data_IF_189933969211
#
_entry.id   IF_189933969211
#
_cell.length_a   1.000
_cell.length_b   1.000
_cell.length_c   1.000
_cell.angle_alpha   90.00
_cell.angle_beta   90.00
_cell.angle_gamma   90.00
#
_symmetry.space_group_name_H-M   'P 1'
#
loop_
_entity.id
_entity.type
_entity.pdbx_description
1 polymer ?
#
# COMPACT_ATOMS: atom_id res chain seq x y z
N UNK A 1 -13.22 -38.44 -11.60
CA UNK A 1 -13.77 -38.30 -10.15
C UNK A 1 -12.86 -39.49 -9.49
N UNK A 2 -11.70 -40.10 -9.62
CA UNK A 2 -10.79 -40.96 -9.12
C UNK A 2 -9.87 -40.43 -8.86
N UNK A 3 -8.90 -39.33 -9.69
CA UNK A 3 -7.87 -38.83 -9.56
C UNK A 3 -7.38 -37.69 -8.11
N UNK A 4 -8.72 -37.38 -7.63
CA UNK A 4 -8.53 -36.66 -6.90
C UNK A 4 -8.32 -37.38 -5.07
N UNK A 5 -8.16 -38.29 -5.30
CA UNK A 5 -8.49 -38.92 -3.77
C UNK A 5 -6.75 -39.19 -4.13
N UNK A 6 -6.17 -39.42 -4.59
CA UNK A 6 -4.77 -40.09 -4.57
C UNK A 6 -3.35 -39.15 -4.03
N UNK A 7 -4.01 -37.78 -4.42
CA UNK A 7 -3.08 -36.23 -4.25
C UNK A 7 -3.24 -36.06 -3.04
N UNK A 8 -4.66 -36.31 -2.13
CA UNK A 8 -5.02 -36.34 -0.70
C UNK A 8 -4.11 -37.36 -0.05
N UNK A 9 -3.47 -38.13 -0.45
CA UNK A 9 -3.32 -39.17 0.21
C UNK A 9 -1.77 -39.01 0.52
N UNK A 10 -1.26 -38.47 -0.58
CA UNK A 10 0.12 -38.58 -0.63
C UNK A 10 0.58 -36.88 -0.10
N UNK A 11 -0.46 -35.79 0.27
CA UNK A 11 0.02 -34.73 1.17
C UNK A 11 0.85 -35.50 2.69
N UNK A 12 -1.06 -36.00 3.24
CA UNK A 12 -0.76 -36.42 4.57
C UNK A 12 0.36 -37.14 4.96
N UNK A 13 0.87 -37.99 4.01
CA UNK A 13 1.98 -38.71 4.50
C UNK A 13 3.10 -37.95 5.03
N UNK A 14 3.33 -37.46 4.24
CA UNK A 14 4.49 -36.22 4.47
C UNK A 14 4.65 -35.42 5.83
N UNK A 15 3.31 -35.10 5.64
CA UNK A 15 3.46 -34.46 7.22
C UNK A 15 3.31 -35.13 8.31
N UNK A 16 3.59 -36.67 8.53
CA UNK A 16 3.58 -37.71 9.29
C UNK A 16 4.74 -38.04 9.63
N UNK A 17 6.04 -37.94 8.43
CA UNK A 17 7.24 -38.35 8.67
C UNK A 17 8.42 -36.98 9.53
N UNK A 18 7.54 -36.26 9.34
CA UNK A 18 8.57 -34.64 9.46
C UNK A 18 8.20 -34.40 11.51
N UNK A 19 6.89 -35.26 11.79
CA UNK A 19 6.30 -35.15 13.28
C UNK A 19 7.37 -36.10 14.41
N UNK A 20 8.45 -37.04 13.95
CA UNK A 20 8.88 -38.32 14.13
C UNK A 20 10.42 -38.41 14.72
N UNK A 21 10.52 -36.99 14.62
CA UNK A 21 12.28 -37.11 14.30
C UNK A 21 12.44 -36.18 16.02
N UNK A 22 11.76 -35.85 16.94
CA UNK A 22 11.94 -35.08 18.22
C UNK A 22 10.95 -35.04 19.07
N UNK A 23 11.30 -36.22 19.78
CA UNK A 23 11.25 -36.43 21.30
C UNK A 23 11.88 -37.47 21.71
N UNK A 24 12.76 -37.03 22.37
CA UNK A 24 13.64 -38.15 23.43
C UNK A 24 13.82 -37.17 24.91
N UNK A 25 13.08 -37.38 25.30
CA UNK A 25 13.92 -37.38 26.98
C UNK A 25 13.90 -36.33 28.01
N UNK A 26 13.02 -35.41 28.91
CA UNK A 26 13.65 -36.18 30.14
C UNK A 26 12.47 -35.51 31.35
N UNK A 27 11.98 -35.97 32.19
CA UNK A 27 11.09 -35.97 33.23
C UNK A 27 11.81 -35.09 34.46
N UNK A 28 11.20 -34.17 34.64
CA UNK A 28 11.04 -34.17 36.79
C UNK A 28 10.25 -33.21 36.91
N UNK A 29 9.45 -33.74 37.84
CA UNK A 29 8.89 -33.23 39.49
C UNK A 29 7.93 -32.19 39.63
N UNK A 30 6.92 -32.52 39.42
CA UNK A 30 6.03 -32.28 40.53
C UNK A 30 6.29 -31.52 41.73
N UNK A 31 5.66 -30.12 42.07
CA UNK A 31 5.10 -30.21 43.27
C UNK A 31 3.80 -29.48 43.15
N UNK A 32 3.02 -29.56 43.83
CA UNK A 32 1.20 -28.62 44.27
C UNK A 32 1.75 -27.43 44.46
N UNK A 33 0.30 -26.61 44.43
CA UNK A 33 0.03 -25.84 44.74
C UNK A 33 -1.44 -25.42 44.64
N UNK A 34 -2.29 -25.74 45.69
CA UNK A 34 -3.63 -25.48 46.00
C UNK A 34 -4.11 -24.43 45.77
N UNK A 35 -5.17 -23.32 45.29
CA UNK A 35 -5.77 -22.35 46.03
C UNK A 35 -6.83 -21.98 45.14
N UNK A 36 -8.13 -22.00 45.79
CA UNK A 36 -9.15 -22.36 45.21
C UNK A 36 -9.82 -20.58 45.04
N UNK A 37 -10.42 -19.59 44.38
CA UNK A 37 -11.38 -18.71 44.61
C UNK A 37 -11.85 -18.07 42.87
N UNK A 38 -12.75 -17.92 42.20
CA UNK A 38 -13.53 -17.24 41.78
C UNK A 38 -14.92 -16.70 42.30
N UNK A 39 -15.51 -15.91 42.44
CA UNK A 39 -16.14 -15.22 41.14
C UNK A 39 -15.92 -13.56 40.92
N UNK A 40 -15.59 -13.28 39.88
CA UNK A 40 -16.67 -12.91 38.84
C UNK A 40 -17.22 -11.35 39.36
N UNK A 41 -16.98 -10.79 38.45
CA UNK A 41 -17.88 -9.18 38.25
C UNK A 41 -17.46 -8.48 36.89
N UNK A 42 -18.63 -7.67 36.72
CA UNK A 42 -18.87 -7.51 34.80
C UNK A 42 -18.86 -6.31 35.13
N UNK A 43 -18.06 -5.46 34.47
CA UNK A 43 -17.93 -3.79 34.27
C UNK A 43 -18.55 -3.62 32.97
N UNK A 44 -20.15 -3.09 32.94
CA UNK A 44 -20.58 -2.41 31.50
C UNK A 44 -20.04 -0.95 31.38
N UNK A 45 -19.77 -0.46 30.40
CA UNK A 45 -18.80 0.96 30.39
C UNK A 45 -20.18 2.19 29.36
N UNK A 46 -20.45 2.60 30.27
CA UNK A 46 -21.38 3.62 29.85
C UNK A 46 -20.48 4.98 29.03
N UNK A 47 -21.14 4.83 27.66
CA UNK A 47 -20.30 5.66 26.50
C UNK A 47 -20.91 7.48 27.64
N UNK A 48 -20.06 8.64 27.25
CA UNK A 48 -20.88 9.67 27.42
C UNK A 48 -21.12 10.47 25.82
N UNK A 49 -22.45 10.90 26.35
CA UNK A 49 -23.01 11.47 24.86
C UNK A 49 -22.91 13.04 24.65
N UNK A 50 -21.82 13.75 23.69
CA UNK A 50 -21.16 15.17 23.77
C UNK A 50 -22.06 16.13 23.23
N UNK A 51 -22.76 16.78 24.19
CA UNK A 51 -23.84 18.11 23.81
C UNK A 51 -23.76 18.85 23.20
N UNK A 52 -24.26 19.51 21.72
CA UNK A 52 -23.98 20.90 21.04
C UNK A 52 -24.09 22.14 21.50
N UNK A 53 -23.81 23.12 21.93
CA UNK A 53 -24.52 24.36 22.04
C UNK A 53 -25.34 25.18 20.94
N UNK A 54 -26.23 25.00 20.77
CA UNK A 54 -26.99 26.22 20.26
C UNK A 54 -26.38 28.12 20.46
N UNK A 55 -27.14 28.71 20.37
CA UNK A 55 -26.85 30.41 19.88
C UNK A 55 -25.65 31.26 19.90
N UNK A 56 -25.92 32.32 19.23
CA UNK A 56 -27.15 33.39 19.34
C UNK A 56 -26.52 34.30 17.85
N UNK A 57 -27.09 34.87 17.20
CA UNK A 57 -27.14 36.06 16.61
C UNK A 57 -27.40 36.80 17.41
N UNK A 58 -26.61 38.52 17.00
CA UNK A 58 -27.77 39.78 16.47
C UNK A 58 -27.31 40.31 15.54
N UNK A 59 -28.71 40.52 14.66
CA UNK A 59 -29.00 41.99 14.03
C UNK A 59 -28.38 43.19 14.39
N UNK A 60 -27.51 44.35 13.36
CA UNK A 60 -28.23 44.98 12.20
C UNK A 60 -27.41 45.74 11.65
N UNK A 61 -28.22 45.66 10.32
CA UNK A 61 -27.87 47.08 9.45
C UNK A 61 -26.67 47.97 9.31
N UNK A 62 -26.27 47.97 7.86
CA UNK A 62 -26.54 48.84 6.70
C UNK A 62 -26.29 48.49 5.44
N UNK A 63 -27.90 49.51 4.89
CA UNK A 63 -27.36 48.79 3.25
C UNK A 63 -26.58 50.17 2.80
N UNK A 64 -25.76 50.13 1.97
CA UNK A 64 -25.23 51.65 1.07
C UNK A 64 -25.42 50.91 -0.49
N UNK A 65 -25.65 51.91 -1.43
CA UNK A 65 -26.23 51.29 -2.76
C UNK A 65 -25.49 51.71 -3.69
N UNK A 66 -25.08 51.13 -4.47
CA UNK A 66 -24.87 51.85 -6.57
C UNK A 66 -23.38 52.26 -7.15
N UNK A 67 -23.19 51.55 -7.58
CA UNK A 67 -22.54 51.59 -9.00
C UNK A 67 -22.99 52.49 -9.74
N UNK A 68 -22.12 53.36 -10.80
CA UNK A 68 -21.37 52.67 -11.82
C UNK A 68 -20.50 53.12 -12.67
N UNK A 69 -19.94 52.74 -13.86
CA UNK A 69 -19.36 53.04 -15.09
C UNK A 69 -17.33 52.67 -15.00
N UNK A 70 -17.17 51.86 -15.61
CA UNK A 70 -17.41 51.47 -17.31
C UNK A 70 -16.52 52.28 -17.91
N UNK A 71 -15.00 51.38 -18.81
CA UNK A 71 -14.74 52.27 -20.06
C UNK A 71 -13.79 50.90 -20.19
N UNK A 72 -13.66 50.18 -21.13
CA UNK A 72 -12.83 49.31 -21.78
C UNK A 72 -11.87 50.35 -22.99
N UNK A 73 -10.80 49.99 -23.19
CA UNK A 73 -9.51 50.26 -24.06
C UNK A 73 -8.90 49.14 -24.73
N UNK A 74 -9.31 48.44 -25.49
CA UNK A 74 -8.50 47.89 -26.54
C UNK A 74 -6.93 48.48 -26.52
N UNK A 75 -6.11 47.62 -26.19
CA UNK A 75 -4.67 47.91 -26.52
C UNK A 75 -4.10 46.54 -27.24
N UNK A 76 -4.24 46.15 -28.47
CA UNK A 76 -3.38 45.19 -29.29
C UNK A 76 -2.22 45.20 -29.23
N UNK A 77 -1.69 44.40 -28.60
CA UNK A 77 -0.35 43.76 -27.95
C UNK A 77 0.20 42.61 -28.83
N UNK A 78 0.51 42.42 -29.80
CA UNK A 78 1.12 41.05 -30.49
C UNK A 78 2.19 40.14 -29.25
N UNK A 79 1.55 39.06 -29.17
CA UNK A 79 2.57 37.74 -28.43
C UNK A 79 4.02 37.74 -28.68
N UNK A 80 4.89 37.86 -27.90
CA UNK A 80 6.01 37.42 -28.37
C UNK A 80 5.84 35.88 -28.19
N UNK A 81 5.90 35.07 -29.02
CA UNK A 81 6.10 33.79 -29.25
C UNK A 81 7.43 33.54 -28.01
N UNK A 82 6.75 32.39 -27.48
CA UNK A 82 7.83 31.61 -26.01
C UNK A 82 8.94 30.97 -26.83
N UNK A 83 9.97 31.46 -27.00
CA UNK A 83 11.03 30.95 -27.15
C UNK A 83 11.34 29.46 -26.62
N UNK A 84 11.73 27.85 -27.03
CA UNK A 84 11.96 26.88 -26.36
C UNK A 84 13.03 26.89 -25.22
N UNK A 85 12.44 27.00 -24.25
CA UNK A 85 13.44 27.08 -23.31
C UNK A 85 13.35 25.35 -23.44
N UNK A 86 14.50 25.31 -23.82
CA UNK A 86 15.15 23.70 -23.39
C UNK A 86 15.67 24.01 -22.55
N UNK A 87 15.17 23.90 -21.02
CA UNK A 87 15.30 23.81 -19.86
C UNK A 87 16.05 22.48 -20.27
N UNK A 88 17.36 22.43 -20.09
CA UNK A 88 17.67 21.04 -20.23
C UNK A 88 17.99 21.28 -18.42
N UNK A 89 16.97 19.90 -18.55
CA UNK A 89 16.96 19.31 -17.50
C UNK A 89 18.30 18.87 -16.40
N UNK A 90 18.75 20.00 -15.50
CA UNK A 90 20.25 19.73 -14.89
C UNK A 90 20.36 18.20 -14.42
N UNK A 91 21.39 17.63 -15.35
CA UNK A 91 21.93 16.14 -14.76
C UNK A 91 22.29 16.00 -13.48
N UNK A 92 22.28 17.13 -12.16
CA UNK A 92 22.35 16.87 -11.22
C UNK A 92 21.31 16.47 -10.57
N UNK A 93 20.36 16.62 -10.97
CA UNK A 93 18.57 16.27 -10.23
C UNK A 93 19.03 14.62 -10.20
N UNK A 94 19.66 13.76 -9.26
CA UNK A 94 19.53 12.56 -9.00
C UNK A 94 20.31 11.42 -9.42
N UNK A 95 21.68 11.33 -9.39
CA UNK A 95 22.66 9.72 -9.45
C UNK A 95 23.07 9.76 -7.83
N UNK A 96 22.08 9.71 -6.88
CA UNK A 96 22.67 9.34 -5.45
C UNK A 96 23.57 8.13 -5.58
N UNK A 97 23.58 6.73 -6.83
CA UNK A 97 23.95 6.10 -7.07
C UNK A 97 25.31 5.82 -7.13
N UNK A 98 26.33 6.69 -7.49
CA UNK A 98 27.37 6.86 -7.76
C UNK A 98 27.95 6.68 -7.02
N UNK A 99 28.34 7.35 -6.01
CA UNK A 99 29.55 7.56 -4.51
C UNK A 99 29.25 7.77 -3.56
N UNK A 100 27.94 7.19 -2.80
CA UNK A 100 27.78 7.20 -1.63
C UNK A 100 26.76 6.18 -1.16
N UNK A 101 27.17 6.03 0.34
CA UNK A 101 26.26 4.78 0.91
C UNK A 101 24.34 5.48 1.15
N UNK A 102 23.73 4.59 0.14
CA UNK A 102 22.30 5.00 0.21
C UNK A 102 21.52 4.44 1.63
N UNK A 103 20.85 5.76 2.14
CA UNK A 103 20.31 5.73 3.43
C UNK A 103 18.61 6.02 2.61
N UNK A 104 17.79 5.71 3.57
CA UNK A 104 16.33 5.89 3.83
C UNK A 104 16.17 7.52 4.51
N UNK A 105 15.28 7.98 4.20
CA UNK A 105 14.96 8.94 5.06
C UNK A 105 14.63 9.61 6.70
N UNK A 106 15.37 8.72 7.39
CA UNK A 106 15.50 8.70 8.69
C UNK A 106 17.04 8.60 8.42
N UNK A 107 17.71 8.84 8.00
CA UNK A 107 19.48 8.34 7.74
C UNK A 107 20.39 7.69 7.94
N UNK A 108 19.05 6.16 8.12
CA UNK A 108 19.66 4.78 8.30
C UNK A 108 20.40 4.35 7.35
N UNK A 109 21.28 4.30 7.04
CA UNK A 109 21.96 3.57 6.01
C UNK A 109 22.25 1.74 5.43
N UNK A 110 21.63 1.37 4.27
CA UNK A 110 21.38 0.47 3.79
C UNK A 110 22.79 -0.59 3.76
N UNK A 111 22.64 -1.98 5.06
CA UNK A 111 23.92 -2.34 4.33
C UNK A 111 23.97 -2.80 2.94
N UNK A 112 25.20 -3.70 2.79
CA UNK A 112 25.13 -4.75 1.49
C UNK A 112 24.58 -4.90 1.10
N UNK A 113 24.42 -5.18 -0.63
CA UNK A 113 23.13 -6.18 -0.99
C UNK A 113 23.54 -7.35 -0.58
N UNK A 114 22.57 -8.53 -0.23
CA UNK A 114 22.74 -9.90 -0.40
C UNK A 114 23.42 -10.37 -2.04
N UNK A 115 24.03 -11.90 -1.07
CA UNK A 115 23.97 -12.63 -2.43
C UNK A 115 22.93 -13.12 -3.62
N UNK A 116 23.13 -12.87 -4.64
CA UNK A 116 21.69 -13.32 -5.07
C UNK A 116 22.07 -14.36 -6.24
N UNK A 117 21.78 -15.73 -6.04
CA UNK A 117 21.80 -16.62 -6.88
C UNK A 117 21.21 -16.25 -8.41
N UNK A 118 21.89 -17.27 -9.81
CA UNK A 118 21.43 -16.70 -10.58
C UNK A 118 20.81 -18.34 -11.56
N UNK A 119 19.91 -18.06 -12.48
CA UNK A 119 18.62 -18.70 -12.85
C UNK A 119 17.31 -19.14 -11.94
N UNK A 120 16.63 -20.22 -12.47
CA UNK A 120 15.73 -20.68 -11.39
C UNK A 120 15.71 -20.33 -10.26
N UNK A 121 14.62 -20.55 -9.32
CA UNK A 121 14.76 -20.91 -8.04
C UNK A 121 14.64 -22.41 -7.22
N UNK A 122 15.50 -22.69 -6.11
CA UNK A 122 15.34 -23.71 -5.70
C UNK A 122 13.79 -24.34 -5.70
N UNK A 123 13.33 -25.70 -6.40
CA UNK A 123 12.12 -26.53 -6.52
C UNK A 123 11.50 -26.39 -4.72
N UNK A 124 12.22 -26.64 -3.37
CA UNK A 124 11.53 -26.33 -2.23
C UNK A 124 11.24 -24.90 -1.85
N UNK A 125 11.95 -23.88 -2.92
CA UNK A 125 11.13 -22.86 -2.80
C UNK A 125 9.68 -22.99 -3.08
N UNK A 126 9.67 -23.39 -5.16
CA UNK A 126 8.02 -23.51 -5.39
C UNK A 126 7.72 -24.31 -4.28
N UNK A 127 7.50 -25.20 -4.11
CA UNK A 127 6.57 -26.25 -3.48
C UNK A 127 6.58 -25.37 -1.94
N UNK A 128 6.67 -24.89 -1.51
CA UNK A 128 6.23 -23.61 -0.43
C UNK A 128 5.36 -22.35 -1.22
N UNK A 129 6.06 -21.76 -1.79
CA UNK A 129 4.91 -20.88 -2.71
C UNK A 129 3.39 -21.35 -3.17
N UNK A 130 3.83 -22.54 -3.48
CA UNK A 130 2.51 -23.10 -4.22
C UNK A 130 1.50 -23.76 -2.95
N UNK A 131 2.21 -24.43 -1.91
CA UNK A 131 1.66 -24.26 -0.86
C UNK A 131 0.74 -22.65 -0.05
N UNK A 132 1.47 -22.06 0.11
CA UNK A 132 1.12 -20.78 0.64
C UNK A 132 0.19 -19.93 0.01
N UNK A 133 -0.05 -20.11 -1.64
CA UNK A 133 -0.68 -19.95 -2.49
C UNK A 133 -2.17 -20.54 -2.55
N UNK A 134 -1.95 -22.34 -2.41
CA UNK A 134 -3.47 -22.68 -2.29
C UNK A 134 -3.82 -22.52 -1.06
N UNK A 135 -3.29 -22.13 0.00
CA UNK A 135 -3.84 -21.45 1.64
C UNK A 135 -4.22 -20.37 1.35
N UNK A 136 -3.74 -19.30 0.64
CA UNK A 136 -4.76 -17.73 0.68
C UNK A 136 -6.14 -18.10 -0.22
N UNK A 137 -6.05 -18.44 -1.59
CA UNK A 137 -7.61 -19.08 -1.98
C UNK A 137 -7.87 -19.92 -1.50
N UNK A 138 -7.98 -20.52 -0.36
CA UNK A 138 -8.41 -21.35 0.06
C UNK A 138 -8.95 -20.91 1.75
N UNK A 139 -8.60 -19.38 2.09
CA UNK A 139 -8.87 -18.60 3.61
C UNK A 139 -8.00 -19.24 4.67
N UNK A 140 -6.90 -19.71 4.53
CA UNK A 140 -6.03 -19.84 5.30
C UNK A 140 -4.56 -20.76 4.84
N UNK A 141 -3.51 -20.32 5.64
CA UNK A 141 -2.33 -20.90 5.71
C UNK A 141 -1.59 -20.29 6.97
N UNK A 142 -0.43 -21.15 7.37
CA UNK A 142 0.23 -20.75 8.74
C UNK A 142 1.65 -19.67 7.93
N UNK A 143 2.27 -18.95 8.93
CA UNK A 143 2.96 -17.93 8.99
C UNK A 143 4.33 -18.44 9.39
N UNK A 144 4.48 -19.65 9.68
CA UNK A 144 5.10 -20.39 9.78
C UNK A 144 5.55 -20.91 8.07
N UNK A 145 5.14 -21.38 7.75
CA UNK A 145 5.04 -21.78 6.08
C UNK A 145 5.97 -20.54 5.58
N UNK A 146 5.56 -19.51 5.31
CA UNK A 146 6.41 -18.23 4.52
C UNK A 146 7.77 -17.89 5.50
N UNK A 147 7.55 -18.30 6.83
CA UNK A 147 9.09 -17.91 7.69
C UNK A 147 10.15 -19.33 7.04
N UNK A 148 9.59 -20.58 6.43
CA UNK A 148 10.02 -21.29 5.99
C UNK A 148 10.93 -20.84 4.81
N UNK A 149 10.03 -20.16 4.07
CA UNK A 149 10.97 -19.84 2.31
C UNK A 149 12.23 -18.90 3.07
N UNK A 150 12.50 -18.17 4.22
CA UNK A 150 13.36 -18.01 5.05
C UNK A 150 14.78 -18.66 4.40
N UNK A 151 14.44 -20.15 4.67
CA UNK A 151 15.76 -21.15 4.28
C UNK A 151 16.17 -21.56 3.43
N UNK A 152 15.33 -21.38 2.15
CA UNK A 152 15.55 -21.48 0.87
C UNK A 152 17.18 -20.47 0.67
N UNK A 153 17.37 -19.59 0.98
CA UNK A 153 18.66 -18.88 0.85
C UNK A 153 18.76 -17.76 -0.38
N UNK A 154 17.51 -17.82 -0.98
CA UNK A 154 17.28 -17.43 -2.28
C UNK A 154 16.50 -15.73 -2.15
N UNK A 155 17.59 -14.42 -1.76
CA UNK A 155 17.33 -13.25 -1.78
C UNK A 155 15.87 -12.52 -2.43
N UNK A 156 16.68 -13.09 -3.50
CA UNK A 156 14.98 -12.70 -4.13
C UNK A 156 13.60 -12.84 -4.37
N UNK A 157 13.83 -13.88 -3.24
CA UNK A 157 11.93 -14.14 -2.69
C UNK A 157 11.32 -13.19 -1.82
N UNK A 158 12.66 -12.38 -1.06
CA UNK A 158 12.59 -11.14 -0.27
C UNK A 158 11.10 -10.45 -0.78
N UNK A 159 11.12 -10.03 -2.36
CA UNK A 159 9.80 -9.52 -2.94
C UNK A 159 8.31 -9.57 -2.70
N UNK A 160 8.46 -11.18 -2.38
CA UNK A 160 7.43 -11.78 -1.97
C UNK A 160 6.62 -11.30 -0.73
N UNK A 161 7.63 -11.42 0.06
CA UNK A 161 7.94 -10.47 1.65
C UNK A 161 7.50 -9.27 1.28
N UNK A 162 7.81 -8.92 0.91
CA UNK A 162 7.24 -7.04 0.71
C UNK A 162 5.82 -7.12 0.41
N UNK A 163 5.71 -8.05 -0.75
CA UNK A 163 4.03 -7.82 -1.17
C UNK A 163 2.98 -8.46 -0.08
N UNK A 164 3.29 -9.75 0.27
CA UNK A 164 2.76 -10.50 1.46
C UNK A 164 2.58 -9.13 2.91
N UNK A 165 3.37 -8.71 3.35
CA UNK A 165 3.44 -7.56 4.34
C UNK A 165 2.76 -6.13 4.06
N UNK A 166 2.44 -6.09 2.24
CA UNK A 166 1.11 -5.06 2.08
C UNK A 166 -0.29 -5.30 2.29
N UNK A 167 -0.55 -6.40 2.05
CA UNK A 167 -2.09 -7.17 2.53
C UNK A 167 -2.08 -8.06 3.88
N UNK A 168 -0.83 -8.36 4.80
CA UNK A 168 -0.98 -8.67 6.14
C UNK A 168 -0.47 -8.11 6.93
N UNK A 169 -0.78 -6.62 7.35
CA UNK A 169 -0.20 -6.02 8.06
C UNK A 169 0.39 -6.06 10.09
N UNK A 170 -0.31 -7.15 10.54
CA UNK A 170 -0.13 -8.00 11.85
C UNK A 170 -0.40 -9.44 11.49
N UNK A 171 -0.31 -9.75 12.48
CA UNK A 171 -0.47 -11.37 12.87
C UNK A 171 0.75 -12.56 12.04
N UNK A 172 0.42 -13.75 12.48
CA UNK A 172 0.91 -14.77 12.02
C UNK A 172 1.99 -14.68 10.40
N UNK A 173 1.29 -14.81 9.40
CA UNK A 173 1.63 -14.25 8.02
C UNK A 173 2.68 -13.32 7.97
N UNK A 174 2.46 -11.96 8.67
CA UNK A 174 3.55 -10.78 9.18
C UNK A 174 4.57 -11.58 9.37
N UNK A 175 4.30 -11.62 10.53
CA UNK A 175 5.63 -12.18 11.10
C UNK A 175 6.59 -12.97 10.63
N UNK A 176 5.95 -13.65 9.56
CA UNK A 176 6.43 -14.89 9.18
C UNK A 176 7.42 -14.10 7.65
N UNK A 177 7.07 -13.15 7.68
CA UNK A 177 6.92 -12.56 6.30
C UNK A 177 8.57 -11.59 6.88
N UNK A 178 8.14 -10.70 8.19
CA UNK A 178 9.65 -10.08 8.65
C UNK A 178 10.47 -11.22 8.67
N UNK A 179 10.40 -12.57 9.14
CA UNK A 179 11.45 -13.53 9.63
C UNK A 179 12.03 -14.33 8.48
N UNK A 180 10.98 -14.17 7.36
CA UNK A 180 12.12 -14.89 5.99
C UNK A 180 12.81 -13.72 5.63
N UNK A 181 12.53 -12.37 5.65
CA UNK A 181 13.36 -11.65 5.26
C UNK A 181 14.61 -11.11 5.63
N UNK A 182 14.41 -11.49 6.91
CA UNK A 182 15.60 -11.41 8.10
C UNK A 182 16.47 -12.63 7.58
N UNK A 183 16.33 -13.74 7.52
CA UNK A 183 17.10 -15.01 6.89
C UNK A 183 17.63 -14.76 5.68
N UNK A 184 16.56 -14.35 4.71
CA UNK A 184 17.25 -14.44 2.99
C UNK A 184 17.83 -13.49 3.06
N UNK A 185 18.00 -12.14 3.84
CA UNK A 185 19.00 -10.96 3.57
C UNK A 185 19.98 -10.63 4.33
N UNK A 186 19.91 -11.12 5.71
CA UNK A 186 20.85 -11.22 6.68
C UNK A 186 20.77 -9.88 7.37
N UNK A 187 19.47 -8.92 6.99
CA UNK A 187 19.08 -7.38 7.26
C UNK A 187 18.36 -8.09 8.77
N UNK A 188 18.50 -6.96 9.94
CA UNK A 188 17.96 -7.34 10.89
C UNK A 188 16.77 -5.98 11.25
N UNK A 189 15.66 -6.02 11.09
CA UNK A 189 14.91 -5.38 10.59
C UNK A 189 14.83 -4.03 11.49
N UNK A 190 14.67 -4.38 12.74
CA UNK A 190 14.41 -3.91 13.88
C UNK A 190 15.89 -2.42 13.85
N UNK A 191 16.74 -2.65 13.24
CA UNK A 191 18.04 -1.70 13.05
C UNK A 191 17.48 -0.53 12.48
N UNK A 192 16.90 -0.82 11.38
CA UNK A 192 16.44 0.22 10.83
C UNK A 192 14.38 0.78 11.27
N UNK A 193 15.13 2.06 11.79
CA UNK A 193 13.64 3.22 11.92
C UNK A 193 12.63 3.09 11.42
N UNK A 194 13.04 3.08 9.97
CA UNK A 194 11.53 2.87 9.50
C UNK A 194 10.50 1.95 9.65
N UNK A 195 11.11 0.87 10.00
CA UNK A 195 10.44 -0.53 10.57
C UNK A 195 9.62 -0.17 11.65
N UNK A 196 9.82 0.11 12.16
CA UNK A 196 8.84 0.87 13.94
C UNK A 196 7.27 1.27 12.94
N UNK A 197 7.67 2.50 11.91
CA UNK A 197 6.55 2.39 11.08
C UNK A 197 5.95 1.61 10.40
N UNK A 198 6.46 1.18 10.02
CA UNK A 198 6.27 0.18 8.25
C UNK A 198 6.93 -0.70 8.44
N UNK A 199 7.04 -1.84 8.88
CA UNK A 199 7.78 -3.27 7.99
C UNK A 199 7.88 -3.27 6.63
N UNK A 200 6.60 -3.17 5.96
CA UNK A 200 6.60 -3.15 4.59
C UNK A 200 7.30 -2.22 3.57
N UNK A 201 7.10 -0.82 4.61
CA UNK A 201 7.93 0.34 4.20
C UNK A 201 9.57 -0.60 3.67
N UNK A 202 10.09 0.01 5.39
CA UNK A 202 11.56 -0.81 5.41
C UNK A 202 11.93 -1.70 4.55
N UNK A 203 11.22 -2.82 4.87
CA UNK A 203 11.70 -4.08 3.41
C UNK A 203 11.98 -3.47 1.73
N UNK A 204 10.33 -2.36 1.43
CA UNK A 204 10.65 -2.65 0.18
C UNK A 204 11.84 -1.64 -0.02
N UNK A 205 12.23 -0.29 0.92
CA UNK A 205 13.29 0.20 0.61
C UNK A 205 14.44 0.13 0.61
N UNK A 206 15.01 -1.14 1.41
CA UNK A 206 16.00 -2.08 1.15
C UNK A 206 16.01 -2.79 0.09
N UNK A 207 15.19 -3.08 -0.46
CA UNK A 207 15.17 -4.13 -1.73
C UNK A 207 15.54 -3.43 -3.17
N UNK A 208 14.86 -2.03 -3.12
CA UNK A 208 14.79 -0.97 -3.78
C UNK A 208 16.00 -0.70 -3.93
N UNK A 209 16.91 -0.20 -2.76
CA UNK A 209 18.04 0.16 -2.50
C UNK A 209 19.18 -0.59 -2.97
N UNK A 210 19.20 -2.21 -3.20
CA UNK A 210 19.94 -2.81 -3.10
C UNK A 210 19.64 -3.15 -5.08
N UNK A 211 18.34 -2.58 -5.61
CA UNK A 211 17.96 -3.15 -6.97
C UNK A 211 18.08 -4.69 -6.92
N UNK A 212 17.49 -5.07 -6.01
CA UNK A 212 17.51 -6.44 -5.88
C UNK A 212 16.50 -7.55 -7.04
N UNK A 213 16.98 -8.02 -8.02
CA UNK A 213 16.14 -8.50 -9.38
C UNK A 213 15.15 -8.95 -8.80
N UNK A 214 14.13 -9.46 -9.28
CA UNK A 214 13.12 -10.84 -9.06
C UNK A 214 13.53 -11.67 -9.61
N UNK A 215 12.94 -12.95 -8.57
CA UNK A 215 13.30 -14.28 -9.88
C UNK A 215 12.29 -14.72 -10.60
N UNK A 216 12.52 -15.72 -11.69
CA UNK A 216 11.56 -15.53 -12.50
C UNK A 216 10.34 -16.29 -12.98
N UNK A 217 9.56 -16.46 -11.79
CA UNK A 217 8.16 -16.41 -11.63
C UNK A 217 7.41 -15.44 -10.84
N UNK A 218 8.40 -14.44 -9.88
CA UNK A 218 8.16 -13.24 -9.61
C UNK A 218 6.54 -12.63 -9.92
N UNK A 219 6.34 -12.48 -10.81
CA UNK A 219 5.15 -11.38 -11.59
C UNK A 219 4.01 -12.28 -11.28
N UNK A 220 4.17 -13.90 -11.96
CA UNK A 220 3.23 -14.78 -11.91
C UNK A 220 2.02 -14.73 -10.37
N UNK A 221 3.42 -15.07 -9.08
CA UNK A 221 3.00 -15.00 -7.52
C UNK A 221 2.47 -13.63 -7.40
N UNK A 222 2.48 -12.24 -8.24
CA UNK A 222 2.12 -11.40 -7.72
C UNK A 222 1.25 -11.04 -8.14
N UNK A 223 0.71 -11.48 -9.65
CA UNK A 223 -0.45 -11.36 -9.90
C UNK A 223 -1.58 -11.99 -9.47
N UNK A 224 -1.20 -13.17 -9.04
CA UNK A 224 -2.29 -13.89 -8.25
C UNK A 224 -2.57 -13.49 -7.41
N UNK A 225 -1.55 -12.68 -6.06
CA UNK A 225 -2.02 -12.38 -5.16
C UNK A 225 -2.99 -11.07 -4.87
N UNK A 226 -2.82 -10.17 -5.68
CA UNK A 226 -3.38 -8.94 -6.28
C UNK A 226 -4.98 -9.28 -7.12
N UNK A 227 -5.21 -10.49 -7.58
CA UNK A 227 -6.39 -10.57 -8.21
C UNK A 227 -6.81 -11.22 -7.01
N UNK A 228 -7.18 -11.45 -5.91
CA UNK A 228 -7.50 -11.98 -4.98
C UNK A 228 -8.05 -10.79 -4.46
N UNK A 229 -8.04 -9.57 -4.72
CA UNK A 229 -8.46 -8.20 -3.84
C UNK A 229 -9.26 -7.51 -5.02
N UNK A 230 -8.75 -7.49 -6.45
CA UNK A 230 -9.55 -7.04 -6.99
C UNK A 230 -8.99 -7.81 -8.93
N UNK A 231 -9.89 -8.71 -9.05
CA UNK A 231 -10.13 -9.25 -10.27
C UNK A 231 -9.95 -8.81 -11.50
N UNK A 232 -10.78 -7.32 -11.74
CA UNK A 232 -10.54 -6.83 -12.93
C UNK A 232 -8.75 -5.87 -13.39
N UNK A 233 -7.74 -6.56 -12.46
CA UNK A 233 -6.56 -6.03 -12.85
C UNK A 233 -6.11 -7.14 -13.46
N UNK A 234 -6.37 -7.83 -13.77
CA UNK A 234 -5.96 -9.25 -14.43
C UNK A 234 -5.35 -8.62 -15.94
N UNK A 235 -6.04 -7.53 -17.12
CA UNK A 235 -5.53 -6.93 -17.96
C UNK A 235 -4.63 -6.16 -17.64
N UNK A 236 -4.03 -5.72 -16.57
CA UNK A 236 -2.56 -5.36 -16.27
C UNK A 236 -1.56 -6.19 -16.13
N UNK A 237 -1.97 -7.27 -16.16
CA UNK A 237 -0.59 -8.43 -15.57
C UNK A 237 -0.93 -9.37 -17.05
N UNK A 238 -1.80 -9.26 -17.84
CA UNK A 238 -1.72 -9.96 -18.95
C UNK A 238 -1.31 -9.62 -20.11
N UNK A 239 -1.05 -8.60 -20.08
CA UNK A 239 -0.01 -7.86 -21.83
C UNK A 239 1.56 -8.41 -21.47
N UNK A 240 1.78 -8.95 -22.17
CA UNK A 240 3.57 -9.26 -22.39
C UNK A 240 4.25 -8.59 -22.64
N UNK A 241 3.77 -7.39 -23.27
CA UNK A 241 4.49 -5.89 -24.28
C UNK A 241 4.80 -5.12 -23.08
N UNK A 242 4.20 -5.32 -22.07
CA UNK A 242 4.25 -4.08 -21.07
C UNK A 242 5.70 -3.89 -20.73
N UNK A 243 6.60 -2.76 -20.70
CA UNK A 243 7.53 -2.54 -20.26
C UNK A 243 7.21 -2.35 -18.59
N UNK A 244 6.94 -2.95 -17.87
CA UNK A 244 6.51 -2.23 -15.92
C UNK A 244 7.31 -3.60 -15.30
N UNK A 245 8.40 -2.65 -14.77
CA UNK A 245 9.29 -3.29 -13.58
C UNK A 245 7.70 -3.12 -12.69
N UNK A 246 6.94 -5.05 -12.42
CA UNK A 246 6.08 -5.35 -11.44
C UNK A 246 7.02 -4.86 -10.20
N UNK A 247 8.49 -4.95 -9.82
CA UNK A 247 9.54 -4.79 -8.23
C UNK A 247 8.48 -3.69 -7.60
N UNK A 248 8.53 -2.70 -8.60
CA UNK A 248 7.78 -1.30 -8.17
C UNK A 248 6.87 -0.68 -8.02
N UNK A 249 5.57 -1.59 -8.41
CA UNK A 249 4.28 -1.50 -8.67
C UNK A 249 3.68 -2.09 -7.29
N UNK A 250 3.01 -1.39 -6.55
CA UNK A 250 2.29 -2.19 -5.18
C UNK A 250 0.58 -1.28 -4.82
N UNK A 251 0.30 -1.95 -4.02
CA UNK A 251 -1.57 -1.34 -4.23
C UNK A 251 -1.23 -0.43 -2.93
N UNK A 252 -2.06 0.38 -3.73
CA UNK A 252 -2.44 1.77 -2.21
C UNK A 252 -3.21 1.62 -1.28
N UNK A 253 -3.85 0.38 -0.87
CA UNK A 253 -4.19 -0.21 0.44
C UNK A 253 -6.01 0.22 0.23
N UNK A 254 -6.51 0.70 -0.42
CA UNK A 254 -7.98 1.27 -0.79
C UNK A 254 -8.56 0.30 -2.04
N UNK A 255 -9.89 -0.13 -1.85
CA UNK A 255 -10.47 -0.57 -3.71
C UNK A 255 -11.21 0.67 -4.32
N UNK A 256 -11.03 0.40 -5.74
CA UNK A 256 -11.83 0.68 -6.34
C UNK A 256 -13.05 1.75 -6.27
N UNK A 257 -13.48 3.17 -6.29
CA UNK A 257 -14.46 3.24 -6.34
C UNK A 257 -15.27 3.23 -7.53
N UNK A 258 -16.10 1.54 -7.48
CA UNK A 258 -16.81 1.32 -8.36
C UNK A 258 -18.73 1.61 -8.49
N UNK A 259 -18.72 2.92 -7.39
CA UNK A 259 -19.96 3.17 -7.28
C UNK A 259 -20.45 4.28 -8.95
N UNK A 260 -21.94 3.74 -8.73
CA UNK A 260 -22.53 4.80 -9.75
C UNK A 260 -22.34 6.07 -9.47
N UNK A 261 -22.10 6.27 -10.65
CA UNK A 261 -22.20 8.21 -10.77
C UNK A 261 -22.86 9.01 -9.69
N UNK A 262 -22.62 9.80 -9.13
CA UNK A 262 -23.60 10.81 -8.35
C UNK A 262 -24.28 9.62 -7.26
N UNK A 263 -23.64 8.85 -6.66
CA UNK A 263 -23.76 8.14 -5.18
C UNK A 263 -22.66 8.36 -4.32
N UNK A 264 -23.38 9.14 -3.18
CA UNK A 264 -22.75 9.84 -2.31
C UNK A 264 -22.73 8.60 -0.90
N UNK A 265 -23.04 7.79 -1.19
CA UNK A 265 -23.35 6.43 0.08
C UNK A 265 -21.43 6.07 0.25
N UNK A 266 -21.19 6.69 1.63
CA UNK A 266 -19.45 5.58 2.27
C UNK A 266 -19.44 4.45 1.15
N UNK A 267 -18.41 4.60 0.71
CA UNK A 267 -17.60 3.09 0.28
C UNK A 267 -17.43 2.15 1.47
N UNK A 268 -18.41 1.20 1.70
CA UNK A 268 -18.24 0.59 2.48
C UNK A 268 -17.33 -0.66 2.66
N UNK A 269 -16.67 -0.60 1.72
CA UNK A 269 -15.17 -1.56 1.47
C UNK A 269 -13.49 -0.46 1.68
N UNK A 270 -14.29 0.57 1.78
CA UNK A 270 -12.97 1.71 1.90
C UNK A 270 -12.18 1.59 0.08
N UNK A 271 -12.94 3.12 0.00
CA UNK A 271 -12.50 3.65 -1.15
C UNK A 271 -11.73 5.09 -1.50
N UNK A 272 -11.16 5.58 -2.15
CA UNK A 272 -11.42 6.91 -2.17
C UNK A 272 -12.76 7.68 -2.70
N UNK A 273 -13.56 8.48 -2.45
CA UNK A 273 -15.03 8.47 -3.10
C UNK A 273 -13.83 9.47 -3.98
N UNK A 274 -14.56 9.57 -5.30
CA UNK A 274 -14.43 10.54 -6.84
C UNK A 274 -15.37 11.69 -5.89
N UNK A 275 -15.29 12.77 -6.37
CA UNK A 275 -16.29 13.83 -7.02
C UNK A 275 -16.98 13.65 -7.80
N UNK A 276 -18.09 13.47 -7.99
CA UNK A 276 -19.13 13.70 -8.81
C UNK A 276 -19.89 15.10 -9.19
N UNK A 277 -20.16 15.42 -9.86
CA UNK A 277 -20.86 17.08 -10.20
C UNK A 277 -20.56 17.28 -8.83
N UNK A 278 -19.27 18.38 -8.21
CA UNK A 278 -19.34 19.13 -7.49
C UNK A 278 -19.54 19.98 -7.74
N UNK A 279 -20.10 20.73 -6.45
CA UNK A 279 -20.79 21.77 -6.60
C UNK A 279 -20.08 22.99 -6.71
N UNK A 280 -19.83 24.02 -8.29
CA UNK A 280 -19.29 24.75 -8.45
C UNK A 280 -19.38 25.94 -8.28
N UNK A 281 -18.66 27.21 -8.64
CA UNK A 281 -18.93 28.78 -8.19
C UNK A 281 -17.91 29.45 -9.55
N UNK A 282 -18.53 30.44 -9.71
CA UNK A 282 -17.56 31.48 -10.56
C UNK A 282 -16.49 32.06 -10.01
N UNK A 283 -16.06 32.98 -10.36
CA UNK A 283 -15.00 33.94 -9.77
C UNK A 283 -14.94 34.11 -9.10
N UNK A 284 -16.07 35.27 -8.76
CA UNK A 284 -16.59 35.88 -7.69
C UNK A 284 -17.02 35.00 -6.73
N UNK A 285 -17.74 33.90 -6.54
CA UNK A 285 -18.30 33.09 -5.30
C UNK A 285 -16.69 32.62 -4.77
N UNK A 286 -15.60 32.36 -5.32
CA UNK A 286 -14.46 31.82 -4.93
C UNK A 286 -13.55 32.16 -3.79
N UNK A 287 -14.00 33.36 -3.27
CA UNK A 287 -13.23 33.67 -2.11
C UNK A 287 -13.17 33.26 -1.00
N UNK A 288 -13.63 32.45 -1.13
CA UNK A 288 -13.18 31.53 0.59
C UNK A 288 -11.78 30.10 -0.09
N UNK A 289 -11.25 30.55 -1.35
CA UNK A 289 -10.13 29.88 -1.24
C UNK A 289 -9.12 31.03 -1.24
N UNK A 290 -7.70 30.69 -0.75
CA UNK A 290 -6.67 32.11 -0.76
C UNK A 290 -6.10 32.56 -2.32
N UNK A 291 -6.36 33.62 -2.55
CA UNK A 291 -5.68 34.35 -3.27
C UNK A 291 -4.28 32.95 -4.38
N UNK A 292 -3.46 33.16 -3.02
CA UNK A 292 -2.25 32.47 -4.38
C UNK A 292 -2.11 30.77 -3.73
N UNK A 293 -3.93 30.46 -3.51
CA UNK A 293 -3.85 28.53 -3.65
C UNK A 293 -3.67 28.37 -4.96
N UNK A 294 -3.42 27.08 -4.89
CA UNK A 294 -2.53 26.47 -6.15
C UNK A 294 -4.03 25.37 -6.56
N UNK A 295 -4.74 25.82 -7.76
CA UNK A 295 -5.48 25.04 -8.75
C UNK A 295 -4.97 24.21 -9.73
N UNK A 296 -5.74 23.08 -9.88
CA UNK A 296 -5.90 21.98 -11.29
C UNK A 296 -6.55 22.50 -12.10
N UNK A 297 -6.19 23.42 -13.13
CA UNK A 297 -7.36 24.01 -14.09
C UNK A 297 -7.17 22.86 -15.39
N UNK A 298 -8.44 22.77 -15.69
CA UNK A 298 -8.84 22.11 -16.59
C UNK A 298 -9.88 22.82 -17.66
N UNK A 299 -9.78 22.45 -19.04
CA UNK A 299 -10.99 22.84 -19.77
C UNK A 299 -11.77 22.11 -20.61
N UNK A 300 -13.46 21.52 -19.99
CA UNK A 300 -14.08 20.45 -21.00
C UNK A 300 -15.20 21.31 -21.59
N UNK A 301 -15.11 20.51 -22.76
CA UNK A 301 -16.41 21.13 -23.47
C UNK A 301 -16.55 23.00 -23.36
N UNK A 302 -15.33 23.54 -23.79
CA UNK A 302 -14.96 24.85 -23.45
C UNK A 302 -15.71 25.66 -22.73
N UNK A 303 -15.81 24.74 -21.12
CA UNK A 303 -15.72 25.43 -20.00
C UNK A 303 -14.25 25.33 -19.03
N UNK A 304 -14.19 26.51 -18.58
CA UNK A 304 -13.00 26.06 -17.98
C UNK A 304 -13.49 25.76 -16.47
N UNK A 305 -12.74 24.75 -15.73
CA UNK A 305 -12.80 24.36 -14.57
C UNK A 305 -11.57 24.79 -13.64
N UNK A 306 -11.65 25.15 -12.09
CA UNK A 306 -10.53 25.02 -11.38
C UNK A 306 -10.64 24.07 -9.99
N UNK A 307 -10.14 22.82 -9.97
CA UNK A 307 -9.89 22.49 -8.61
C UNK A 307 -9.09 22.69 -7.68
N UNK A 308 -9.68 23.50 -6.58
CA UNK A 308 -8.13 23.51 -5.05
C UNK A 308 -7.68 22.41 -4.92
N UNK A 309 -6.15 22.33 -5.13
CA UNK A 309 -4.95 21.57 -4.73
C UNK A 309 -5.95 20.71 -3.48
N UNK A 310 -6.02 21.83 -2.40
CA UNK A 310 -6.17 20.78 -0.81
C UNK A 310 -7.36 19.98 -1.29
N UNK A 311 -8.55 20.27 -1.92
CA UNK A 311 -9.54 19.13 -1.89
C UNK A 311 -9.17 17.83 -2.77
N UNK A 312 -8.40 18.05 -4.59
CA UNK A 312 -7.94 17.32 -5.20
C UNK A 312 -7.26 16.09 -4.09
N UNK A 313 -6.48 16.58 -3.58
CA UNK A 313 -5.63 16.00 -2.38
C UNK A 313 -6.31 15.03 -1.43
N UNK A 314 -7.26 14.86 -1.24
CA UNK A 314 -8.20 14.22 -0.70
C UNK A 314 -8.61 13.31 -1.80
N UNK A 315 -9.54 14.16 -2.78
CA UNK A 315 -10.19 13.40 -3.91
C UNK A 315 -9.50 13.13 -5.75
N UNK A 316 -8.54 12.33 -5.16
CA UNK A 316 -7.74 11.72 -6.12
C UNK A 316 -8.27 11.64 -7.66
N UNK A 317 -10.06 11.65 -7.57
CA UNK A 317 -10.90 11.76 -9.11
C UNK A 317 -11.72 12.58 -9.17
N UNK A 318 -12.28 13.58 -10.21
CA UNK A 318 -13.19 14.68 -10.37
C UNK A 318 -13.78 14.07 -11.71
N UNK A 319 -15.53 13.81 -11.55
CA UNK A 319 -16.21 13.40 -12.69
C UNK A 319 -16.97 14.47 -12.84
N UNK A 320 -16.78 15.28 -14.39
CA UNK A 320 -17.94 16.35 -14.59
C UNK A 320 -18.60 15.88 -15.66
#
# INVERSE_FOLDING_TARGET
>A
MTSRVRVLCGLLAALALVASACSSGSDTDTTGFTGDEAPGDTLEAEVPEAAAPEGEAPETAASETAAPEAAAEDADTAEPEPAADESVADPALLEPRERGVLRNFLGYEFPPAPDVPTGPIDQAAVDILEVIWAGLELGGFDGGLVAALGNTGDARLAWIMSDLLRFFYIGDIHDGAVSAFQRLTGVRLHDDPVAERSSWQSVTDHLIAWDLPAFDRYTDYKHRLFLLVEPRWEPLFADPDADIDWRLVSWGGVRIDDRAFGDQRVCAQGCIPALDNPAVTDAAGGSWYADDGIVFAVVINDEARAYPRHIMEIHEMVND
#
